data_IF_619001536938
#
_entry.id   IF_619001536938
#
_cell.length_a   1.000
_cell.length_b   1.000
_cell.length_c   1.000
_cell.angle_alpha   90.00
_cell.angle_beta   90.00
_cell.angle_gamma   90.00
#
_symmetry.space_group_name_H-M   'P 1'
#
loop_
_entity.id
_entity.type
_entity.pdbx_description
1 polymer ?
#
# COMPACT_ATOMS: atom_id res chain seq x y z
N UNK A 1 -4.85 0.16 29.65
CA UNK A 1 -4.87 0.31 27.94
C UNK A 1 -3.62 1.09 28.11
N UNK A 2 -2.88 0.73 26.33
CA UNK A 2 -1.65 1.47 26.65
C UNK A 2 -2.20 3.19 26.04
N UNK A 3 -1.66 3.97 25.63
CA UNK A 3 -2.17 5.19 25.92
C UNK A 3 -2.17 5.38 23.94
N UNK A 4 -3.11 6.50 23.44
CA UNK A 4 -3.48 6.38 22.26
C UNK A 4 -2.22 7.41 21.47
N UNK A 5 -1.37 6.86 20.84
CA UNK A 5 -0.46 7.98 20.37
C UNK A 5 -1.36 9.16 19.65
N UNK A 6 -0.83 10.35 20.35
CA UNK A 6 -1.34 11.74 19.88
C UNK A 6 -0.78 12.13 18.43
N UNK A 7 0.59 11.52 18.25
CA UNK A 7 1.22 11.89 16.98
C UNK A 7 0.92 11.22 15.75
N UNK A 8 0.06 9.91 15.63
CA UNK A 8 -0.57 9.58 13.95
C UNK A 8 -2.14 9.14 14.43
N UNK A 9 -2.27 9.62 12.76
CA UNK A 9 -3.33 9.48 12.36
C UNK A 9 -3.90 7.73 11.39
N UNK A 10 -4.76 7.46 11.25
CA UNK A 10 -5.05 5.92 10.28
C UNK A 10 -5.50 6.65 9.30
N UNK A 11 -5.73 6.44 8.07
CA UNK A 11 -6.02 6.42 6.68
C UNK A 11 -6.96 5.23 5.94
N UNK A 12 -8.52 5.11 6.42
CA UNK A 12 -8.89 4.00 5.44
C UNK A 12 -8.88 4.54 3.89
N UNK A 13 -8.25 3.20 3.00
CA UNK A 13 -7.76 3.84 1.44
C UNK A 13 -9.30 3.00 0.67
N UNK A 14 -10.50 4.46 0.59
CA UNK A 14 -11.67 3.82 0.30
C UNK A 14 -12.11 4.77 -1.24
N UNK A 15 -10.88 4.91 -2.48
CA UNK A 15 -11.30 5.53 -3.51
C UNK A 15 -11.73 5.05 -5.15
N UNK A 16 -11.33 3.40 -4.51
CA UNK A 16 -11.98 2.33 -5.69
C UNK A 16 -13.30 2.43 -6.25
N UNK A 17 -13.28 2.36 -6.85
CA UNK A 17 -14.68 2.64 -8.27
C UNK A 17 -15.50 1.16 -8.01
N UNK A 18 -14.67 0.36 -7.61
CA UNK A 18 -15.40 -1.25 -7.33
C UNK A 18 -15.77 -1.86 -8.48
N UNK A 19 -15.03 -1.57 -10.16
CA UNK A 19 -15.62 -2.44 -11.18
C UNK A 19 -16.22 -3.52 -11.63
N UNK A 20 -15.29 -4.62 -10.60
CA UNK A 20 -15.64 -6.10 -10.66
C UNK A 20 -16.58 -6.01 -9.79
N UNK A 21 -17.04 -5.57 -8.82
CA UNK A 21 -18.08 -5.61 -7.24
C UNK A 21 -19.17 -4.60 -8.00
N UNK A 22 -19.24 -4.56 -9.29
CA UNK A 22 -20.85 -3.44 -9.68
C UNK A 22 -21.01 -2.38 -8.75
N UNK A 23 -19.88 -2.05 -7.83
CA UNK A 23 -20.28 -0.99 -6.97
C UNK A 23 -19.15 -0.60 -6.22
N UNK A 24 -19.21 0.83 -6.04
CA UNK A 24 -17.91 1.20 -4.59
C UNK A 24 -18.22 0.21 -3.94
N UNK A 25 -16.79 -0.50 -3.48
CA UNK A 25 -16.84 -1.19 -2.16
C UNK A 25 -16.98 -0.54 -0.59
N UNK A 26 -16.73 0.89 -0.82
CA UNK A 26 -16.66 1.21 0.46
C UNK A 26 -18.21 1.42 1.02
N UNK A 27 -19.42 0.98 0.08
CA UNK A 27 -20.54 1.00 0.73
C UNK A 27 -21.29 -0.50 0.40
N UNK A 28 -20.64 -1.11 0.27
CA UNK A 28 -20.91 -3.08 0.08
C UNK A 28 -21.32 -2.60 1.83
N UNK A 29 -22.00 -3.69 2.16
CA UNK A 29 -23.00 -4.14 3.38
C UNK A 29 -22.22 -5.45 3.95
N UNK A 30 -22.13 -5.61 5.16
CA UNK A 30 -21.90 -7.06 5.92
C UNK A 30 -22.66 -6.70 7.64
N UNK A 31 -23.33 -7.64 7.51
CA UNK A 31 -24.35 -7.54 8.49
C UNK A 31 -24.97 -6.05 9.17
N UNK A 32 -25.71 -5.22 7.63
CA UNK A 32 -26.06 -4.40 8.27
C UNK A 32 -25.40 -2.72 8.15
N UNK A 33 -23.87 -3.03 8.23
CA UNK A 33 -23.00 -2.06 8.34
C UNK A 33 -21.88 -1.98 7.11
N UNK A 34 -21.59 -0.83 6.41
CA UNK A 34 -20.85 -0.19 5.33
C UNK A 34 -19.70 -0.92 5.54
N UNK A 35 -18.82 -1.38 4.44
CA UNK A 35 -17.28 -1.32 4.41
C UNK A 35 -16.37 -0.05 5.56
N UNK A 36 -16.78 1.24 4.76
CA UNK A 36 -16.27 2.26 5.01
C UNK A 36 -16.28 2.49 6.68
N UNK A 37 -17.61 2.02 7.37
CA UNK A 37 -17.86 2.78 8.75
C UNK A 37 -17.07 1.27 10.03
N UNK A 38 -17.35 -0.19 9.04
CA UNK A 38 -16.63 -1.48 9.82
C UNK A 38 -14.99 -0.95 9.41
N UNK A 39 -14.25 -0.17 8.73
CA UNK A 39 -13.17 0.13 8.25
C UNK A 39 -12.65 1.13 9.22
N UNK A 40 -13.31 2.33 9.70
CA UNK A 40 -13.07 3.61 10.78
C UNK A 40 -13.36 2.93 12.36
N UNK A 41 -14.58 2.10 12.39
CA UNK A 41 -14.62 1.69 13.72
C UNK A 41 -13.53 0.64 13.85
N UNK A 42 -13.39 0.18 13.27
CA UNK A 42 -11.74 -0.87 13.40
C UNK A 42 -10.76 -0.63 13.91
N UNK A 43 -10.45 1.01 13.37
CA UNK A 43 -9.37 1.63 13.65
C UNK A 43 -9.70 2.65 15.04
N UNK A 44 -10.67 2.90 14.89
CA UNK A 44 -11.12 3.91 16.42
C UNK A 44 -10.77 3.25 17.96
N UNK A 45 -10.51 1.99 18.10
CA UNK A 45 -10.01 1.58 18.92
C UNK A 45 -8.14 2.04 19.23
N UNK A 46 -7.72 2.65 18.29
CA UNK A 46 -6.01 2.17 18.50
C UNK A 46 -5.68 3.82 18.45
N UNK A 47 -5.30 4.52 16.86
CA UNK A 47 -4.68 6.38 16.64
C UNK A 47 -5.78 6.89 17.45
N UNK A 48 -5.74 8.31 17.19
CA UNK A 48 -5.95 9.01 17.85
C UNK A 48 -7.21 9.79 17.01
N UNK A 49 -7.23 9.98 15.41
CA UNK A 49 -7.75 10.06 14.65
C UNK A 49 -7.50 9.00 13.42
N UNK A 50 -8.87 9.18 13.11
CA UNK A 50 -9.31 7.92 11.78
C UNK A 50 -9.58 8.88 10.81
N UNK A 51 -9.01 8.86 9.55
CA UNK A 51 -9.59 9.33 7.99
C UNK A 51 -10.05 8.51 7.28
N UNK A 52 -10.72 8.96 6.20
CA UNK A 52 -11.08 7.71 4.80
C UNK A 52 -10.87 8.85 3.72
N UNK A 53 -9.70 8.34 2.39
CA UNK A 53 -9.26 8.68 1.45
C UNK A 53 -10.31 8.24 0.43
N UNK A 54 -10.85 9.00 -0.40
CA UNK A 54 -11.84 8.89 -1.17
C UNK A 54 -11.16 9.73 -2.43
N UNK A 55 -11.77 9.27 -3.56
CA UNK A 55 -12.08 9.72 -4.79
C UNK A 55 -13.02 10.85 -4.71
N UNK A 56 -12.86 12.24 -5.79
CA UNK A 56 -13.67 12.99 -5.75
C UNK A 56 -15.30 12.67 -6.03
N UNK A 57 -16.14 11.28 -6.58
CA UNK A 57 -17.10 11.13 -6.89
C UNK A 57 -17.63 10.29 -5.49
N UNK A 58 -17.03 9.70 -5.08
CA UNK A 58 -17.16 9.33 -3.06
C UNK A 58 -17.53 10.36 -2.06
N UNK A 59 -17.23 11.06 -2.06
CA UNK A 59 -16.95 12.08 -0.81
C UNK A 59 -18.48 12.65 -0.56
N UNK A 60 -19.27 12.70 -1.08
CA UNK A 60 -20.71 12.54 -0.30
C UNK A 60 -21.43 11.60 0.14
N UNK A 61 -20.97 10.42 -0.75
CA UNK A 61 -21.71 9.14 -0.44
C UNK A 61 -21.10 8.74 1.35
N UNK A 62 -19.58 8.78 1.31
CA UNK A 62 -19.00 8.36 2.31
C UNK A 62 -19.07 9.38 3.33
N UNK A 63 -19.28 10.59 3.06
CA UNK A 63 -19.15 11.75 3.99
C UNK A 63 -20.42 11.40 4.91
N UNK A 64 -21.39 11.20 4.35
CA UNK A 64 -22.45 10.85 5.05
C UNK A 64 -23.02 9.76 5.83
N UNK A 65 -21.86 8.88 5.83
CA UNK A 65 -21.58 7.71 6.95
C UNK A 65 -20.66 7.80 8.08
N UNK A 66 -19.62 8.38 7.28
CA UNK A 66 -18.73 8.73 8.53
C UNK A 66 -18.66 10.09 9.18
N UNK A 67 -18.97 11.02 8.50
CA UNK A 67 -18.81 12.42 8.72
C UNK A 67 -17.89 13.56 8.11
N UNK A 68 -18.19 14.41 7.24
CA UNK A 68 -17.42 15.25 6.32
C UNK A 68 -15.72 15.23 6.97
N UNK A 69 -15.82 15.74 8.34
CA UNK A 69 -14.87 16.06 8.68
C UNK A 69 -13.48 14.76 8.61
N UNK A 70 -14.22 13.90 8.54
CA UNK A 70 -12.96 12.46 8.29
C UNK A 70 -12.53 11.86 7.00
N UNK A 71 -13.32 13.24 6.37
CA UNK A 71 -12.69 12.47 4.54
C UNK A 71 -12.06 13.30 3.66
N UNK A 72 -10.88 12.85 3.56
CA UNK A 72 -10.10 13.40 2.67
C UNK A 72 -10.49 12.95 1.11
N UNK A 73 -10.19 14.13 0.30
CA UNK A 73 -10.89 13.67 -1.11
C UNK A 73 -8.97 13.67 -1.60
N UNK A 74 -9.08 13.02 -2.65
CA UNK A 74 -7.78 12.84 -3.65
C UNK A 74 -7.37 13.97 -4.53
N UNK A 75 -6.46 14.12 -4.60
CA UNK A 75 -5.62 15.66 -5.23
C UNK A 75 -5.77 15.12 -6.68
N UNK A 76 -6.89 14.87 -7.39
CA UNK A 76 -6.89 14.10 -9.05
C UNK A 76 -6.23 15.34 -9.66
N UNK A 77 -6.10 16.66 -9.48
CA UNK A 77 -5.65 17.45 -10.79
C UNK A 77 -3.92 17.95 -10.62
N UNK A 78 -3.83 17.69 -9.54
CA UNK A 78 -2.41 18.12 -8.49
C UNK A 78 -1.13 17.18 -8.93
N UNK A 79 -1.70 15.89 -8.86
CA UNK A 79 -0.49 14.66 -8.77
C UNK A 79 -1.14 13.38 -10.48
N UNK A 80 0.20 13.12 -10.95
CA UNK A 80 0.20 12.44 -12.39
C UNK A 80 -0.39 11.17 -12.28
N UNK A 81 0.07 10.50 -11.19
CA UNK A 81 -0.44 9.21 -10.55
C UNK A 81 -1.88 8.62 -10.33
N UNK A 82 -2.29 7.60 -9.44
CA UNK A 82 -2.97 7.03 -10.10
C UNK A 82 -3.28 6.15 -8.84
N UNK A 83 -4.88 5.80 -8.55
CA UNK A 83 -5.14 5.03 -7.35
C UNK A 83 -4.22 4.91 -6.20
N UNK A 84 -4.08 3.89 -5.06
CA UNK A 84 -3.32 4.27 -3.79
C UNK A 84 -2.57 5.21 -3.54
N UNK A 85 -1.56 5.19 -5.00
CA UNK A 85 0.00 6.29 -4.59
C UNK A 85 -1.03 7.68 -4.66
N UNK A 86 -2.18 8.06 -5.15
CA UNK A 86 -2.10 9.57 -4.84
C UNK A 86 -2.81 10.02 -3.69
N UNK A 87 -3.46 8.81 -2.78
CA UNK A 87 -4.46 8.93 -1.89
C UNK A 87 -3.00 8.51 -0.81
N UNK A 88 -1.72 8.13 -1.02
CA UNK A 88 -0.91 8.47 0.16
C UNK A 88 0.01 10.25 -0.08
N UNK A 89 -0.07 10.70 -1.66
CA UNK A 89 0.30 11.48 -1.49
C UNK A 89 -0.52 12.87 -0.34
N UNK A 90 -2.10 12.64 -0.99
CA UNK A 90 -2.86 13.58 -0.45
C UNK A 90 -2.76 13.19 0.88
N UNK A 91 -2.92 11.97 1.38
CA UNK A 91 -2.89 12.20 3.21
C UNK A 91 -1.75 12.53 3.68
N UNK A 92 -0.67 12.43 2.65
CA UNK A 92 0.72 12.88 3.61
C UNK A 92 0.83 14.30 3.63
N UNK A 93 0.54 14.97 2.37
CA UNK A 93 0.09 16.54 1.85
C UNK A 93 -0.78 17.35 3.39
N UNK A 94 -2.05 16.46 3.32
CA UNK A 94 -2.92 17.30 3.83
C UNK A 94 -2.60 16.99 5.45
N UNK A 95 -2.36 15.85 6.06
CA UNK A 95 -2.09 15.47 7.39
C UNK A 95 -1.33 16.10 8.17
N UNK A 96 -1.04 17.71 7.70
CA UNK A 96 0.08 18.05 8.21
C UNK A 96 0.67 17.86 9.92
N UNK A 97 -0.34 17.64 10.94
CA UNK A 97 -0.17 18.02 12.35
C UNK A 97 0.13 16.51 12.74
N UNK A 98 0.43 15.37 11.88
CA UNK A 98 0.20 14.08 12.34
C UNK A 98 1.61 13.95 12.11
N UNK A 99 2.79 12.90 12.80
CA UNK A 99 4.15 12.79 12.17
C UNK A 99 4.36 11.48 11.52
N UNK A 100 3.37 10.73 12.14
CA UNK A 100 3.17 9.13 11.76
C UNK A 100 1.67 8.86 11.08
N UNK A 101 1.76 8.28 9.63
CA UNK A 101 -0.04 7.69 9.24
C UNK A 101 0.44 6.36 9.23
N UNK A 102 -0.53 5.99 9.07
CA UNK A 102 -1.11 4.17 9.05
C UNK A 102 -2.24 4.05 7.91
N UNK A 103 -2.55 3.21 7.30
CA UNK A 103 -3.38 2.91 6.09
C UNK A 103 -3.61 1.58 6.46
N UNK A 104 -4.87 1.07 6.11
CA UNK A 104 -5.47 -0.28 5.30
C UNK A 104 -6.71 0.23 4.06
N UNK A 105 -6.90 -0.71 3.28
CA UNK A 105 -7.80 -0.53 3.02
C UNK A 105 -8.73 -0.78 2.94
N UNK A 106 -10.15 -0.29 2.54
CA UNK A 106 -11.60 -0.63 3.14
C UNK A 106 -12.19 -1.69 2.92
N UNK A 107 -11.38 -2.77 1.72
CA UNK A 107 -11.82 -4.06 1.50
C UNK A 107 -11.53 -5.16 2.29
N UNK A 108 -10.45 -4.77 3.58
CA UNK A 108 -10.20 -5.56 4.16
C UNK A 108 -11.14 -5.54 5.88
N UNK A 109 -11.86 -6.23 5.65
CA UNK A 109 -13.12 -5.46 6.99
C UNK A 109 -12.94 -6.75 7.78
N UNK A 110 -11.70 -7.38 7.88
CA UNK A 110 -11.37 -8.40 8.90
C UNK A 110 -10.03 -7.39 9.77
N UNK A 111 -9.42 -6.63 9.13
CA UNK A 111 -8.63 -5.71 10.12
C UNK A 111 -8.89 -4.95 10.62
N UNK A 112 -7.87 -4.94 12.05
CA UNK A 112 -7.95 -3.56 13.16
C UNK A 112 -6.45 -3.12 13.36
N UNK A 113 -6.66 -2.02 14.21
CA UNK A 113 -5.30 -1.55 14.84
C UNK A 113 -4.71 -2.69 15.62
N UNK A 114 -5.25 -3.41 16.34
CA UNK A 114 -3.78 -4.56 17.08
C UNK A 114 -3.25 -4.89 15.49
N UNK A 115 -3.98 -5.51 14.44
CA UNK A 115 -3.30 -6.26 13.13
C UNK A 115 -2.30 -5.20 12.53
N UNK A 116 -2.54 -3.52 12.99
CA UNK A 116 -1.28 -2.70 12.22
C UNK A 116 -0.36 -1.57 13.35
N UNK A 117 -0.79 -1.94 14.41
CA UNK A 117 0.31 -1.76 15.82
C UNK A 117 1.99 -2.58 15.28
N UNK A 118 1.59 -3.41 14.80
CA UNK A 118 3.05 -4.21 14.47
C UNK A 118 4.29 -3.15 13.61
N UNK A 119 3.41 -3.27 12.05
CA UNK A 119 4.13 -2.29 11.42
C UNK A 119 3.97 -0.59 12.19
N UNK A 120 2.85 -0.27 12.32
CA UNK A 120 3.23 0.90 13.37
C UNK A 120 4.46 1.20 13.73
N UNK A 121 4.80 -0.01 14.94
CA UNK A 121 5.81 0.30 15.93
C UNK A 121 7.40 0.02 14.78
N UNK A 122 7.12 -0.82 13.82
CA UNK A 122 8.56 -1.42 13.05
C UNK A 122 8.55 0.00 12.32
N UNK A 123 8.02 0.73 11.84
CA UNK A 123 7.98 1.83 10.64
C UNK A 123 8.65 3.28 12.17
N UNK A 124 8.42 3.59 13.27
CA UNK A 124 8.38 3.91 14.48
C UNK A 124 10.36 3.71 14.57
N UNK A 125 10.37 2.65 14.92
CA UNK A 125 11.68 1.85 15.55
C UNK A 125 12.92 2.41 14.51
N UNK A 126 12.38 2.34 12.52
CA UNK A 126 13.50 2.41 11.99
C UNK A 126 13.28 4.08 11.21
N UNK A 127 12.18 5.03 12.00
CA UNK A 127 11.94 6.01 11.61
C UNK A 127 11.62 6.76 10.57
N UNK A 128 10.78 5.47 9.22
CA UNK A 128 10.48 5.76 7.71
C UNK A 128 9.16 4.87 7.65
N UNK A 129 9.20 3.35 6.53
CA UNK A 129 8.04 2.96 6.39
C UNK A 129 7.84 1.40 6.81
N UNK A 130 6.74 0.90 7.23
CA UNK A 130 6.93 -0.26 6.99
C UNK A 130 5.50 -1.01 6.67
N UNK A 131 5.74 -2.44 6.32
CA UNK A 131 4.74 -3.07 5.68
C UNK A 131 3.98 -4.50 5.49
N UNK A 132 3.59 -5.15 4.87
CA UNK A 132 3.18 -6.82 5.19
C UNK A 132 4.11 -7.43 4.35
N UNK A 133 4.94 -8.27 4.09
CA UNK A 133 4.71 -9.43 3.33
C UNK A 133 4.24 -10.57 3.85
N UNK A 134 3.72 -11.85 2.65
CA UNK A 134 3.04 -12.92 2.89
C UNK A 134 3.99 -13.90 2.27
N UNK A 135 2.98 -14.76 2.01
CA UNK A 135 3.98 -16.48 1.71
C UNK A 135 3.84 -16.26 0.43
N UNK A 136 4.62 -16.58 -0.88
CA UNK A 136 5.06 -16.72 -1.95
C UNK A 136 5.41 -15.41 -2.72
N UNK A 137 6.25 -14.47 -1.36
CA UNK A 137 6.75 -13.57 -1.76
C UNK A 137 6.05 -11.92 -2.34
N UNK A 138 4.16 -12.21 -1.61
CA UNK A 138 3.41 -11.12 -1.74
C UNK A 138 3.61 -10.45 -0.56
N UNK A 139 3.49 -8.60 -0.99
CA UNK A 139 3.75 -7.31 -0.39
C UNK A 139 2.25 -7.08 -0.02
N UNK A 140 2.19 -6.44 1.14
CA UNK A 140 0.71 -5.58 1.24
C UNK A 140 0.56 -4.09 1.23
N UNK A 141 0.86 -3.45 0.08
CA UNK A 141 1.58 -1.96 0.16
C UNK A 141 0.17 -1.15 0.68
N UNK A 142 -1.08 -1.68 0.49
CA UNK A 142 -1.94 -0.81 1.51
C UNK A 142 -1.91 -0.78 2.53
N UNK A 143 -1.56 -1.76 3.31
CA UNK A 143 -1.21 -2.14 4.91
C UNK A 143 0.22 -1.50 4.81
N UNK A 144 0.07 -0.26 5.38
CA UNK A 144 1.22 0.63 5.62
C UNK A 144 1.54 1.21 6.89
N UNK A 145 2.39 1.52 7.34
CA UNK A 145 2.90 2.89 8.82
C UNK A 145 3.99 3.41 8.01
N UNK A 146 3.90 4.59 8.49
CA UNK A 146 4.88 5.54 7.65
C UNK A 146 5.01 6.79 8.42
N UNK A 147 6.17 6.97 8.35
CA UNK A 147 6.69 8.93 8.96
C UNK A 147 6.56 9.71 7.69
N UNK A 148 5.21 10.68 8.54
CA UNK A 148 4.57 11.41 7.26
C UNK A 148 5.53 12.27 6.54
N UNK A 149 6.45 12.58 6.38
CA UNK A 149 7.49 13.09 5.87
C UNK A 149 8.35 12.34 5.33
N UNK A 150 8.83 11.26 5.33
CA UNK A 150 8.95 9.93 4.31
C UNK A 150 8.71 9.34 3.12
N UNK A 151 6.79 9.19 3.87
CA UNK A 151 5.85 8.99 3.16
C UNK A 151 6.02 9.89 2.13
N UNK A 152 5.59 11.27 2.16
CA UNK A 152 5.43 12.39 1.32
C UNK A 152 6.47 12.67 0.41
N UNK A 153 7.40 12.20 0.17
CA UNK A 153 9.03 12.25 -0.48
C UNK A 153 8.63 10.59 -1.42
N UNK A 154 8.59 9.37 -0.92
CA UNK A 154 8.08 8.54 -1.75
C UNK A 154 6.80 8.64 -2.28
N UNK A 155 6.19 8.95 -1.98
CA UNK A 155 4.80 9.32 -2.71
C UNK A 155 5.01 10.10 -3.87
N UNK A 156 5.59 11.59 -3.80
CA UNK A 156 6.13 12.51 -4.74
C UNK A 156 7.02 11.57 -5.77
N UNK A 157 8.33 10.76 -5.18
CA UNK A 157 9.02 10.52 -6.08
C UNK A 157 8.32 9.63 -7.17
N UNK A 158 7.69 8.40 -6.78
CA UNK A 158 6.45 7.40 -7.51
C UNK A 158 5.70 7.70 -7.96
N UNK A 159 4.72 9.60 -7.84
CA UNK A 159 4.36 10.60 -8.80
C UNK A 159 4.92 10.30 -9.70
N UNK A 160 5.65 11.80 -9.49
CA UNK A 160 6.62 12.40 -10.66
C UNK A 160 7.49 11.18 -11.47
N UNK A 161 7.92 10.70 -11.27
CA UNK A 161 9.09 9.46 -11.90
C UNK A 161 8.47 8.78 -12.99
N UNK A 162 7.73 8.45 -12.98
CA UNK A 162 6.88 7.33 -14.10
C UNK A 162 5.15 7.63 -14.01
N UNK A 163 4.59 8.33 -13.41
CA UNK A 163 3.22 8.72 -13.16
C UNK A 163 2.63 6.85 -13.08
N UNK A 164 3.01 6.48 -11.63
CA UNK A 164 2.72 5.02 -11.50
C UNK A 164 1.37 5.02 -10.90
N UNK A 165 0.80 3.85 -11.35
CA UNK A 165 -0.74 3.54 -10.98
C UNK A 165 -0.80 2.12 -9.55
N UNK A 166 0.98 1.54 -9.79
CA UNK A 166 0.85 0.60 -8.61
C UNK A 166 1.14 0.59 -7.14
N UNK A 167 0.52 0.61 -6.29
CA UNK A 167 0.94 1.05 -4.82
C UNK A 167 2.21 0.25 -4.55
N UNK A 168 2.40 -0.64 -5.08
CA UNK A 168 3.55 -1.35 -4.68
C UNK A 168 4.99 -0.19 -4.98
N UNK A 169 4.66 0.60 -5.78
CA UNK A 169 6.16 1.92 -5.99
C UNK A 169 6.24 3.22 -4.43
N UNK A 170 5.19 2.51 -3.78
CA UNK A 170 5.68 3.73 -2.73
C UNK A 170 6.55 2.55 -1.59
N UNK A 171 6.26 1.18 -1.65
CA UNK A 171 7.66 0.41 -1.23
C UNK A 171 9.00 0.12 -1.95
N UNK A 172 8.55 0.67 -3.08
CA UNK A 172 9.75 0.95 -4.27
C UNK A 172 10.81 2.05 -3.42
N UNK A 173 10.50 3.27 -3.33
CA UNK A 173 10.01 4.57 -3.24
C UNK A 173 10.39 5.07 -1.46
N UNK A 174 10.14 4.20 -0.61
CA UNK A 174 10.43 4.06 1.23
C UNK A 174 11.58 4.02 1.38
N UNK A 175 12.69 4.35 1.95
CA UNK A 175 13.73 4.04 2.54
C UNK A 175 14.14 4.82 3.89
N UNK A 176 14.36 4.15 5.39
CA UNK A 176 15.07 2.83 4.94
C UNK A 176 13.49 1.85 4.87
N UNK A 177 12.70 1.18 4.28
CA UNK A 177 11.48 -0.03 4.41
C UNK A 177 11.94 -1.10 5.33
N UNK A 178 10.61 -1.58 6.12
CA UNK A 178 10.70 -2.68 6.53
C UNK A 178 9.30 -3.32 6.39
N UNK A 179 9.97 -4.39 5.48
CA UNK A 179 8.80 -5.50 5.81
C UNK A 179 8.38 -6.42 6.88
N UNK A 180 7.38 -6.51 7.87
CA UNK A 180 7.44 -7.97 8.27
C UNK A 180 6.35 -8.83 8.26
N UNK A 181 6.88 -9.89 8.53
CA UNK A 181 5.78 -11.41 8.15
C UNK A 181 4.35 -11.16 8.79
N UNK A 182 3.54 -11.57 7.76
CA UNK A 182 2.16 -11.60 8.18
C UNK A 182 1.76 -12.21 9.73
N UNK A 183 2.52 -13.39 10.22
CA UNK A 183 1.76 -13.72 11.24
C UNK A 183 2.37 -12.91 12.20
N UNK A 184 2.88 -11.81 12.24
CA UNK A 184 2.55 -10.57 13.23
C UNK A 184 1.06 -10.18 13.33
N UNK A 185 0.02 -10.80 12.69
CA UNK A 185 -1.11 -9.89 12.49
C UNK A 185 -2.06 -11.37 13.44
N UNK A 186 -3.26 -11.00 13.65
CA UNK A 186 -3.33 -11.65 14.97
C UNK A 186 -3.70 -12.92 13.97
N UNK A 187 -4.39 -12.76 12.92
CA UNK A 187 -5.12 -13.67 12.17
C UNK A 187 -4.62 -13.51 10.53
N UNK A 188 -4.27 -14.29 9.57
CA UNK A 188 -4.43 -14.72 8.17
C UNK A 188 -5.43 -13.76 7.38
N UNK A 189 -6.30 -13.50 7.99
CA UNK A 189 -7.86 -13.00 7.58
C UNK A 189 -8.10 -11.42 7.61
N UNK A 190 -7.05 -11.10 8.27
CA UNK A 190 -6.67 -9.76 9.00
C UNK A 190 -6.16 -8.70 7.33
N UNK A 191 -5.64 -9.84 6.58
CA UNK A 191 -5.35 -9.61 5.35
C UNK A 191 -5.71 -9.52 4.05
N UNK A 192 -6.58 -10.65 4.18
CA UNK A 192 -7.86 -11.22 3.72
C UNK A 192 -8.69 -9.88 2.83
N UNK A 193 -8.88 -9.97 1.74
CA UNK A 193 -9.81 -8.73 0.91
C UNK A 193 -11.14 -9.11 0.41
N UNK A 194 -11.68 -8.14 0.24
CA UNK A 194 -13.37 -8.44 -0.12
C UNK A 194 -13.14 -7.98 -1.73
N UNK A 195 -13.50 -8.79 -2.98
CA UNK A 195 -12.62 -8.67 -4.37
C UNK A 195 -14.07 -8.48 -5.14
N UNK A 196 -15.05 -9.56 -4.93
CA UNK A 196 -16.68 -9.56 -5.20
C UNK A 196 -17.60 -9.60 -4.14
N UNK A 197 -18.52 -9.68 -4.55
CA UNK A 197 -19.67 -9.62 -3.49
C UNK A 197 -19.87 -11.20 -2.75
N UNK A 198 -19.34 -11.90 -3.14
CA UNK A 198 -18.98 -13.67 -2.71
C UNK A 198 -18.56 -13.16 -1.42
N UNK A 199 -16.56 -12.57 -1.36
CA UNK A 199 -16.03 -12.35 -0.92
C UNK A 199 -16.68 -11.62 0.52
N UNK A 200 -17.49 -11.13 0.61
CA UNK A 200 -18.44 -10.56 1.54
C UNK A 200 -18.71 -11.50 3.11
N UNK A 201 -19.06 -12.45 2.46
CA UNK A 201 -19.73 -13.30 3.66
C UNK A 201 -18.02 -14.64 3.65
N UNK A 202 -17.72 -14.73 2.46
CA UNK A 202 -15.81 -15.31 3.18
C UNK A 202 -15.04 -14.93 1.97
N UNK A 203 -13.66 -14.63 2.16
CA UNK A 203 -12.56 -14.60 1.28
C UNK A 203 -12.31 -15.74 0.58
N UNK A 204 -12.64 -15.34 -0.71
CA UNK A 204 -12.17 -15.80 -1.63
C UNK A 204 -10.54 -16.92 -1.85
N UNK A 205 -9.64 -15.42 -1.62
CA UNK A 205 -8.37 -15.70 -0.97
C UNK A 205 -7.88 -15.50 0.58
N UNK A 206 -6.88 -16.31 1.05
CA UNK A 206 -6.74 -15.98 2.31
C UNK A 206 -5.03 -15.78 2.08
N UNK A 207 -4.24 -14.65 2.96
CA UNK A 207 -2.95 -14.93 2.42
C UNK A 207 -2.80 -15.91 3.21
N UNK A 208 -1.44 -17.04 3.04
CA UNK A 208 -0.59 -17.36 3.26
C UNK A 208 0.53 -17.33 4.53
N UNK A 209 0.72 -17.06 5.57
CA UNK A 209 1.59 -16.47 6.62
C UNK A 209 2.78 -16.43 5.93
N UNK A 210 3.72 -15.57 6.55
CA UNK A 210 5.01 -15.35 6.67
C UNK A 210 5.76 -14.95 8.03
N UNK A 211 6.77 -15.82 8.32
CA UNK A 211 7.57 -14.91 9.37
C UNK A 211 8.55 -14.13 8.87
N UNK A 212 9.04 -13.58 10.37
CA UNK A 212 10.49 -13.13 10.10
C UNK A 212 10.33 -11.62 9.67
N UNK A 213 11.21 -10.78 9.54
CA UNK A 213 11.08 -9.60 8.76
C UNK A 213 12.51 -9.57 7.88
N UNK A 214 12.10 -8.05 6.71
CA UNK A 214 13.03 -8.17 5.97
C UNK A 214 13.52 -6.40 5.91
N UNK A 215 14.17 -6.27 6.22
CA UNK A 215 15.29 -4.56 6.20
C UNK A 215 15.51 -4.27 4.83
N UNK A 216 15.10 -3.29 4.30
CA UNK A 216 15.54 -2.71 3.04
C UNK A 216 16.15 -1.07 3.18
N UNK A 217 17.35 -1.31 3.23
CA UNK A 217 18.07 -0.10 3.54
C UNK A 217 18.85 0.74 2.10
N UNK A 218 18.63 1.76 1.92
CA UNK A 218 19.04 2.06 0.96
C UNK A 218 18.54 1.52 -0.77
N UNK A 219 17.74 1.00 -0.94
CA UNK A 219 17.36 0.20 -1.99
C UNK A 219 16.61 0.84 -2.97
N UNK A 220 15.84 1.95 -2.13
CA UNK A 220 15.04 3.09 -3.27
C UNK A 220 15.83 3.93 -4.18
N UNK A 221 17.25 3.93 -4.25
CA UNK A 221 18.18 4.73 -4.96
C UNK A 221 17.66 3.48 -6.26
N UNK A 222 17.68 2.65 -6.10
CA UNK A 222 17.68 1.42 -7.79
C UNK A 222 16.10 2.33 -8.37
N UNK A 223 14.98 2.04 -7.59
CA UNK A 223 14.09 2.68 -8.24
C UNK A 223 14.02 4.14 -8.50
N UNK A 224 14.54 5.05 -7.98
CA UNK A 224 14.48 6.33 -8.39
C UNK A 224 15.83 6.21 -9.55
N UNK A 225 16.97 6.06 -9.73
CA UNK A 225 17.31 6.32 -10.72
C UNK A 225 16.70 5.64 -12.08
N UNK A 226 15.90 4.77 -12.14
CA UNK A 226 15.40 3.97 -13.14
C UNK A 226 14.18 5.02 -13.65
N UNK A 227 13.44 5.71 -12.59
CA UNK A 227 12.33 6.77 -12.68
C UNK A 227 12.96 7.67 -13.48
N UNK A 228 14.58 8.12 -13.53
CA UNK A 228 14.95 9.58 -14.41
C UNK A 228 15.05 9.19 -15.72
N UNK A 229 14.43 8.16 -16.93
CA UNK A 229 14.27 8.15 -18.09
C UNK A 229 15.85 8.10 -18.79
N UNK A 230 16.79 7.71 -18.13
CA UNK A 230 18.36 7.37 -18.67
C UNK A 230 18.01 6.15 -18.93
N UNK A 231 18.38 5.50 -20.14
CA UNK A 231 18.44 4.37 -20.60
C UNK A 231 19.07 3.54 -19.92
N UNK A 232 20.61 3.58 -19.84
CA UNK A 232 21.53 2.42 -19.87
C UNK A 232 21.78 2.65 -18.14
N UNK A 233 21.56 3.70 -17.63
CA UNK A 233 21.54 3.33 -15.79
C UNK A 233 20.38 3.14 -15.46
N UNK A 234 19.19 2.90 -16.26
CA UNK A 234 17.53 2.52 -15.85
C UNK A 234 17.80 1.28 -15.96
N UNK A 235 18.14 0.72 -17.19
CA UNK A 235 18.47 -0.74 -17.73
C UNK A 235 19.45 -1.37 -16.05
N UNK A 236 20.55 -0.78 -15.67
CA UNK A 236 21.36 -1.72 -14.62
C UNK A 236 20.68 -1.16 -13.28
N UNK A 237 20.27 -0.21 -12.90
CA UNK A 237 19.09 -0.18 -11.55
C UNK A 237 18.20 -1.31 -11.47
N UNK A 238 17.31 -1.40 -13.08
CA UNK A 238 16.04 -2.47 -12.85
C UNK A 238 16.74 -4.24 -12.64
N UNK A 239 18.26 -4.39 -13.10
CA UNK A 239 18.37 -5.46 -13.40
C UNK A 239 19.01 -5.77 -11.53
N UNK A 240 19.47 -4.43 -10.65
CA UNK A 240 19.76 -4.61 -9.92
C UNK A 240 19.04 -5.03 -9.11
N UNK A 241 17.72 -3.82 -9.06
CA UNK A 241 16.41 -4.08 -8.30
C UNK A 241 15.63 -5.34 -8.59
N UNK A 242 15.76 -6.02 -9.52
CA UNK A 242 15.26 -7.19 -9.51
C UNK A 242 15.84 -8.53 -9.17
N UNK A 243 16.99 -8.77 -9.20
CA UNK A 243 17.82 -9.71 -8.23
C UNK A 243 17.66 -9.41 -6.59
N UNK A 244 17.90 -8.26 -6.81
CA UNK A 244 17.64 -7.72 -4.91
C UNK A 244 16.40 -8.45 -4.55
N UNK A 245 15.01 -8.33 -5.17
CA UNK A 245 13.99 -8.36 -4.90
C UNK A 245 13.47 -10.43 -5.22
N UNK A 246 14.39 -10.74 -6.46
CA UNK A 246 14.49 -12.30 -6.22
C UNK A 246 14.68 -13.00 -5.21
N UNK A 247 16.16 -12.53 -4.62
CA UNK A 247 16.90 -13.11 -3.67
C UNK A 247 16.45 -12.80 -2.26
N UNK A 248 15.57 -12.12 -2.23
CA UNK A 248 14.62 -11.98 -1.14
C UNK A 248 13.51 -12.71 -1.05
N UNK A 249 12.99 -13.06 -1.97
CA UNK A 249 11.52 -13.63 -2.26
C UNK A 249 10.68 -12.62 -2.12
N UNK A 250 10.90 -11.49 -2.36
CA UNK A 250 10.10 -10.51 -3.05
C UNK A 250 9.42 -10.88 -4.14
N UNK A 251 8.66 -12.03 -4.62
CA UNK A 251 7.94 -12.14 -5.82
C UNK A 251 7.46 -10.87 -6.54
N UNK A 252 6.41 -10.66 -5.65
CA UNK A 252 5.51 -9.42 -6.43
C UNK A 252 6.20 -8.19 -6.76
N UNK A 253 7.19 -7.64 -6.06
CA UNK A 253 8.15 -6.62 -6.58
C UNK A 253 8.98 -6.76 -7.61
N UNK A 254 9.54 -8.18 -7.64
CA UNK A 254 10.54 -8.29 -8.74
C UNK A 254 9.44 -8.83 -10.28
N UNK A 255 8.59 -8.69 -10.03
CA UNK A 255 7.63 -9.32 -10.93
C UNK A 255 7.37 -7.69 -11.88
N UNK A 256 6.89 -6.71 -11.00
CA UNK A 256 7.13 -4.98 -10.62
C UNK A 256 7.78 -4.59 -11.89
N UNK A 257 9.21 -4.92 -11.18
CA UNK A 257 10.12 -4.63 -12.01
C UNK A 257 10.27 -4.88 -13.01
N UNK A 258 10.14 -6.72 -13.64
CA UNK A 258 9.92 -6.76 -14.74
C UNK A 258 9.36 -6.35 -16.00
N UNK A 259 7.87 -5.57 -15.37
CA UNK A 259 6.61 -5.30 -16.00
C UNK A 259 7.56 -4.03 -16.51
N UNK A 260 8.62 -3.08 -15.36
CA UNK A 260 8.56 -1.78 -16.04
C UNK A 260 9.77 -1.65 -17.08
N UNK A 261 10.99 -2.90 -16.68
CA UNK A 261 11.50 -3.05 -18.13
C UNK A 261 11.30 -3.15 -19.65
N UNK A 262 10.12 -3.99 -19.11
CA UNK A 262 9.24 -4.17 -20.66
C UNK A 262 8.58 -2.70 -21.22
N UNK A 263 7.81 -2.02 -19.98
CA UNK A 263 7.26 -0.74 -20.44
C UNK A 263 8.60 0.06 -21.30
N UNK A 264 9.81 -0.07 -20.90
CA UNK A 264 10.72 1.04 -21.15
C UNK A 264 11.77 0.61 -22.33
N UNK A 265 11.17 -0.75 -22.87
CA UNK A 265 11.92 -1.65 -23.94
C UNK A 265 13.33 -1.98 -23.77
N UNK A 266 13.70 -1.75 -22.52
CA UNK A 266 14.70 -2.09 -21.79
C UNK A 266 15.02 -3.22 -21.47
N UNK A 267 15.95 -4.76 -22.47
CA UNK A 267 16.55 -5.67 -22.29
C UNK A 267 18.11 -5.60 -22.06
N UNK A 268 17.91 -6.12 -20.57
CA UNK A 268 19.23 -7.21 -20.35
C UNK A 268 19.30 -8.47 -20.44
N UNK A 269 20.33 -9.32 -20.77
CA UNK A 269 20.62 -10.53 -21.21
C UNK A 269 19.91 -11.66 -19.86
N UNK A 270 19.83 -11.31 -19.01
CA UNK A 270 19.46 -11.76 -17.56
C UNK A 270 17.50 -11.43 -17.57
N UNK A 271 17.13 -10.38 -18.16
CA UNK A 271 15.58 -10.59 -18.23
C UNK A 271 15.05 -10.66 -19.57
N UNK A 272 15.83 -10.72 -20.60
CA UNK A 272 15.49 -12.25 -21.39
C UNK A 272 15.03 -13.93 -21.13
N UNK A 273 16.27 -13.86 -20.38
CA UNK A 273 16.41 -15.55 -20.07
C UNK A 273 14.88 -16.38 -19.46
N UNK A 274 14.77 -15.14 -18.48
CA UNK A 274 13.45 -15.36 -17.69
C UNK A 274 12.05 -14.91 -18.63
N UNK A 275 11.86 -13.89 -19.29
CA UNK A 275 10.64 -13.95 -20.36
C UNK A 275 10.30 -15.23 -20.67
N UNK A 276 11.35 -15.89 -21.45
CA UNK A 276 11.12 -16.97 -22.12
C UNK A 276 11.00 -18.33 -21.34
N UNK A 277 11.21 -18.22 -19.92
CA UNK A 277 10.95 -19.49 -18.89
C UNK A 277 9.64 -19.46 -18.51
N UNK A 278 9.35 -18.02 -18.24
CA UNK A 278 7.65 -18.10 -17.62
C UNK A 278 6.39 -18.14 -18.79
N UNK A 279 6.58 -18.65 -19.90
CA UNK A 279 5.64 -18.57 -20.97
C UNK A 279 4.72 -19.87 -20.71
N UNK A 280 4.82 -20.64 -19.81
CA UNK A 280 4.15 -22.10 -19.67
C UNK A 280 3.64 -22.30 -18.03
N UNK A 281 2.44 -22.01 -17.69
CA UNK A 281 1.86 -21.97 -16.66
C UNK A 281 1.19 -21.04 -16.14
#
# INVERSE_FOLDING_TARGET
>A
MKPIPADVAAVVLAGGVGRRFGRPKALAMIDGVSLVERAVEALSSGPADVYVSVSPALERPVARLVGSRRVIVDLVEQAPCEGPLRAFLTAASTLVSYSNLVFMPVDAPWASWRDLEPIYNASKAIGSGASYFSGEGIVHPLFLAARRKSLLNAAWTACWGRAEKRATAILRSLDPLILLGSSETRSPLALATVNTPQDLWRPSRVPTPAEGYILLEGHSILYKISSTMNSYYSALALEAEYKLYRQLGLLRLASHVLKDAAALNVSTSLIQQESMAGGLG
#
